data_IF_234814317419
#
_entry.id   IF_234814317419
#
_cell.length_a   1.000
_cell.length_b   1.000
_cell.length_c   1.000
_cell.angle_alpha   90.00
_cell.angle_beta   90.00
_cell.angle_gamma   90.00
#
_symmetry.space_group_name_H-M   'P 1'
#
loop_
_entity.id
_entity.type
_entity.pdbx_description
1 polymer ?
#
# COMPACT_ATOMS: atom_id res chain seq x y z
N UNK A 1 -15.45 7.85 9.86
CA UNK A 1 -16.11 6.01 9.33
C UNK A 1 -17.24 5.49 10.73
N UNK A 2 -16.77 5.43 11.40
CA UNK A 2 -17.32 4.76 12.93
C UNK A 2 -18.72 4.66 12.69
N UNK A 3 -19.22 5.66 13.19
CA UNK A 3 -20.75 5.95 13.06
C UNK A 3 -21.81 4.97 11.71
N UNK A 4 -21.22 4.94 10.41
CA UNK A 4 -22.00 4.32 9.13
C UNK A 4 -21.48 2.71 9.84
N UNK A 5 -20.34 2.43 10.42
CA UNK A 5 -19.86 1.18 10.15
C UNK A 5 -20.95 0.42 11.26
N UNK A 6 -21.24 0.96 12.85
CA UNK A 6 -21.70 1.01 13.92
C UNK A 6 -23.18 0.85 13.28
N UNK A 7 -23.69 1.72 12.54
CA UNK A 7 -25.10 1.34 12.12
C UNK A 7 -25.19 -0.11 11.36
N UNK A 8 -23.91 -0.30 10.11
CA UNK A 8 -24.59 -0.83 9.58
C UNK A 8 -24.22 -2.05 10.90
N UNK A 9 -23.65 -2.50 11.23
CA UNK A 9 -23.58 -3.80 12.17
C UNK A 9 -24.89 -3.86 12.80
N UNK A 10 -25.39 -3.30 13.65
CA UNK A 10 -26.64 -2.93 13.92
C UNK A 10 -27.62 -3.64 13.05
N UNK A 11 -27.95 -2.84 11.64
CA UNK A 11 -28.76 -3.28 10.79
C UNK A 11 -28.61 -4.65 10.45
N UNK A 12 -27.40 -5.00 9.99
CA UNK A 12 -27.33 -6.45 9.62
C UNK A 12 -27.24 -7.73 10.67
N UNK A 13 -26.41 -7.21 11.85
CA UNK A 13 -25.98 -8.88 12.86
C UNK A 13 -26.54 -8.42 14.02
N UNK A 14 -28.03 -7.74 14.01
CA UNK A 14 -29.01 -7.83 15.65
C UNK A 14 -29.48 -8.94 16.39
N UNK A 15 -29.86 -10.10 15.00
CA UNK A 15 -30.69 -11.16 15.23
C UNK A 15 -29.96 -11.65 15.71
N UNK A 16 -28.29 -11.76 16.29
CA UNK A 16 -28.08 -13.05 16.43
C UNK A 16 -27.26 -12.23 17.62
N UNK A 17 -26.94 -11.06 17.67
CA UNK A 17 -25.37 -10.19 18.54
C UNK A 17 -26.22 -9.40 19.98
N UNK A 18 -25.90 -9.57 21.09
CA UNK A 18 -26.31 -8.73 22.19
C UNK A 18 -25.09 -7.46 21.91
N UNK A 19 -25.46 -6.40 21.64
CA UNK A 19 -24.16 -5.15 20.92
C UNK A 19 -24.19 -4.31 22.70
N UNK A 20 -23.04 -4.23 22.95
CA UNK A 20 -22.71 -3.28 23.89
C UNK A 20 -22.92 -1.85 23.25
N UNK A 21 -22.87 -0.87 24.26
CA UNK A 21 -22.93 0.22 24.45
C UNK A 21 -22.10 0.89 23.25
N UNK A 22 -22.50 2.06 22.42
CA UNK A 22 -21.66 2.85 21.59
C UNK A 22 -20.40 2.72 21.32
N UNK A 23 -19.60 3.46 23.02
CA UNK A 23 -18.59 4.25 22.96
C UNK A 23 -17.71 2.62 22.64
N UNK A 24 -18.29 1.50 23.22
CA UNK A 24 -17.21 0.18 23.55
C UNK A 24 -17.12 -0.53 22.30
N UNK A 25 -18.51 -0.37 20.86
CA UNK A 25 -18.20 -0.77 19.73
C UNK A 25 -17.40 0.18 18.98
N UNK A 26 -17.45 1.88 19.65
CA UNK A 26 -16.06 2.54 18.80
C UNK A 26 -14.94 2.22 19.07
N UNK A 27 -14.57 1.81 20.27
CA UNK A 27 -13.02 1.37 20.55
C UNK A 27 -13.01 -0.12 20.15
N UNK A 28 -14.03 -0.95 19.95
CA UNK A 28 -13.50 -2.58 19.13
C UNK A 28 -13.41 -1.82 17.88
N UNK A 29 -13.82 -1.16 17.10
CA UNK A 29 -13.79 -0.80 15.64
C UNK A 29 -12.27 -0.32 15.19
N UNK A 30 -12.06 0.79 16.36
CA UNK A 30 -10.80 1.04 16.42
C UNK A 30 -9.36 -0.19 16.48
N UNK A 31 -10.21 -0.80 17.43
CA UNK A 31 -8.67 -1.87 17.84
C UNK A 31 -8.72 -2.65 16.10
N UNK A 32 -10.16 -3.02 15.61
CA UNK A 32 -9.99 -3.91 14.45
C UNK A 32 -9.28 -3.46 13.36
N UNK A 33 -9.45 -1.99 13.36
CA UNK A 33 -8.62 -1.26 11.75
C UNK A 33 -6.76 -0.74 12.56
N UNK A 34 -6.83 -0.99 13.54
CA UNK A 34 -5.32 -0.98 14.45
C UNK A 34 -4.49 -2.05 14.11
N UNK A 35 -5.78 -3.33 14.43
CA UNK A 35 -4.81 -4.80 14.59
C UNK A 35 -5.01 -5.65 13.61
N UNK A 36 -6.22 -5.69 12.21
CA UNK A 36 -6.86 -6.43 11.39
C UNK A 36 -5.54 -6.28 10.41
N UNK A 37 -5.36 -7.79 9.82
CA UNK A 37 -4.73 -8.06 8.59
C UNK A 37 -5.88 -8.53 7.84
N UNK A 38 -5.06 -8.04 6.72
CA UNK A 38 -5.11 -8.60 5.23
C UNK A 38 -4.46 -9.96 5.20
N UNK A 39 -5.37 -10.64 4.38
CA UNK A 39 -5.08 -12.27 4.07
C UNK A 39 -5.29 -11.98 2.64
N UNK A 40 -3.93 -12.68 2.03
CA UNK A 40 -3.43 -12.48 0.83
C UNK A 40 -2.84 -14.17 0.29
N UNK A 41 -2.90 -14.04 -1.06
CA UNK A 41 -2.40 -15.42 -1.65
C UNK A 41 -1.20 -15.45 -2.03
N UNK A 42 -0.52 -16.35 -2.81
CA UNK A 42 0.67 -16.02 -3.61
C UNK A 42 1.13 -15.07 -4.41
N UNK A 43 -0.39 -14.58 -4.90
CA UNK A 43 0.25 -13.12 -5.84
C UNK A 43 0.04 -12.16 -5.32
N UNK A 44 -0.48 -11.86 -3.91
CA UNK A 44 -0.83 -10.88 -3.18
C UNK A 44 -2.59 -10.39 -3.27
N UNK A 45 -2.81 -11.18 -3.84
CA UNK A 45 -4.56 -10.98 -3.77
C UNK A 45 -5.11 -11.12 -2.54
N UNK A 46 -6.35 -10.06 -2.28
CA UNK A 46 -7.14 -10.17 -1.07
C UNK A 46 -8.22 -11.42 -1.21
N UNK A 47 -7.94 -12.13 -0.23
CA UNK A 47 -8.24 -13.04 0.41
C UNK A 47 -9.67 -13.01 1.02
N UNK A 48 -9.47 -11.81 2.35
CA UNK A 48 -9.87 -11.44 3.30
C UNK A 48 -9.41 -10.75 4.34
N UNK A 49 -10.13 -10.77 5.37
CA UNK A 49 -9.47 -9.96 6.45
C UNK A 49 -9.57 -10.78 8.47
N UNK A 50 -9.15 -10.88 8.95
CA UNK A 50 -8.79 -11.66 9.93
C UNK A 50 -7.98 -10.70 11.07
N UNK A 51 -8.12 -11.52 12.63
CA UNK A 51 -7.10 -11.19 13.40
C UNK A 51 -6.47 -11.90 14.04
N UNK A 52 -5.33 -11.51 14.64
CA UNK A 52 -4.40 -12.66 15.11
C UNK A 52 -3.44 -11.94 16.05
N UNK A 53 -3.61 -11.97 17.24
CA UNK A 53 -3.52 -11.19 18.10
C UNK A 53 -2.07 -10.88 18.74
N UNK A 54 -1.85 -12.46 18.62
CA UNK A 54 0.34 -12.26 19.14
C UNK A 54 0.86 -11.89 17.47
N UNK A 55 0.35 -11.68 16.98
CA UNK A 55 1.04 -11.10 15.39
C UNK A 55 1.03 -9.61 15.51
N UNK A 56 -0.40 -9.53 16.16
CA UNK A 56 -0.43 -7.88 16.02
C UNK A 56 0.21 -7.00 17.23
N UNK A 57 0.66 -8.04 18.07
CA UNK A 57 1.91 -7.44 19.33
C UNK A 57 3.27 -7.07 18.23
N UNK A 58 3.73 -7.82 16.94
CA UNK A 58 4.70 -7.14 16.59
C UNK A 58 4.84 -5.85 15.89
N UNK A 59 5.74 -4.76 16.30
CA UNK A 59 5.87 -3.38 15.75
C UNK A 59 6.53 -3.05 14.57
N UNK A 60 6.31 -1.99 13.93
CA UNK A 60 6.76 -1.84 12.31
C UNK A 60 8.00 -1.31 12.23
N UNK A 61 8.62 -1.43 11.41
CA UNK A 61 9.82 -1.50 10.64
C UNK A 61 10.06 -0.88 9.33
N UNK A 62 10.65 -0.23 8.74
CA UNK A 62 10.66 -0.03 6.97
C UNK A 62 11.29 -0.92 6.52
N UNK A 63 12.46 -1.68 8.00
CA UNK A 63 13.62 -2.56 7.34
C UNK A 63 13.17 -3.50 7.93
N UNK A 64 12.00 -4.30 8.41
CA UNK A 64 11.60 -5.75 8.95
C UNK A 64 12.62 -6.91 9.12
N UNK A 65 12.17 -7.72 9.87
CA UNK A 65 13.59 -8.83 10.20
C UNK A 65 12.49 -10.35 10.48
N UNK A 66 10.92 -9.68 10.27
CA UNK A 66 10.27 -11.02 9.78
C UNK A 66 9.04 -10.81 8.99
N UNK A 67 8.64 -11.32 7.90
CA UNK A 67 7.55 -11.28 7.19
C UNK A 67 6.60 -12.18 7.83
N UNK A 68 5.31 -12.10 7.72
CA UNK A 68 4.10 -12.77 8.10
C UNK A 68 3.61 -13.37 6.83
N UNK A 69 2.83 -14.64 7.02
CA UNK A 69 2.60 -15.47 5.24
C UNK A 69 1.35 -16.30 5.75
N UNK A 70 0.66 -16.80 5.02
CA UNK A 70 -0.84 -16.98 5.52
C UNK A 70 -0.83 -19.18 5.06
N UNK A 71 -1.16 -19.64 6.09
CA UNK A 71 -1.65 -21.70 5.69
C UNK A 71 -2.55 -21.49 5.75
N UNK A 72 -3.63 -21.62 4.89
CA UNK A 72 -5.07 -21.09 5.31
C UNK A 72 -5.38 -20.21 5.88
N UNK A 73 -5.94 -20.46 7.12
CA UNK A 73 -6.55 -18.81 8.31
C UNK A 73 -4.94 -19.32 9.45
N UNK A 74 -4.17 -19.38 9.33
CA UNK A 74 -3.22 -19.76 9.92
C UNK A 74 -1.92 -18.74 10.09
N UNK A 75 -1.33 -17.64 10.32
CA UNK A 75 -0.48 -16.78 10.33
C UNK A 75 0.72 -17.44 11.12
N UNK A 76 2.21 -17.46 10.08
CA UNK A 76 3.19 -17.90 10.27
C UNK A 76 4.15 -16.59 9.78
N UNK A 77 4.61 -16.44 10.90
CA UNK A 77 6.18 -15.78 10.95
C UNK A 77 7.42 -16.30 10.32
N UNK A 78 7.69 -15.31 10.01
CA UNK A 78 9.49 -16.10 9.38
C UNK A 78 10.45 -14.72 9.34
N UNK A 79 11.77 -15.10 10.15
CA UNK A 79 12.77 -14.22 9.83
C UNK A 79 13.30 -14.23 8.90
N UNK A 80 13.49 -12.95 8.59
CA UNK A 80 14.17 -12.55 7.20
C UNK A 80 15.32 -11.92 6.92
N UNK A 81 15.59 -11.46 8.47
CA UNK A 81 16.83 -10.93 8.37
C UNK A 81 17.66 -11.99 9.91
N UNK A 82 18.66 -11.89 10.47
CA UNK A 82 19.35 -12.94 11.73
C UNK A 82 18.82 -11.44 12.75
N UNK A 83 18.27 -12.34 13.73
CA UNK A 83 17.80 -11.96 14.93
C UNK A 83 18.33 -12.46 16.44
N UNK A 84 19.05 -11.82 17.06
CA UNK A 84 19.71 -11.76 17.76
C UNK A 84 19.02 -11.59 18.81
N UNK A 85 19.47 -12.49 20.14
CA UNK A 85 18.54 -12.16 21.59
C UNK A 85 18.68 -10.65 22.17
N UNK A 86 17.38 -10.64 22.37
CA UNK A 86 16.97 -9.20 22.79
C UNK A 86 16.87 -7.97 21.77
N UNK A 87 16.99 -8.39 20.57
CA UNK A 87 16.64 -7.83 19.77
C UNK A 87 14.85 -7.64 19.04
N UNK A 88 14.29 -6.66 19.48
CA UNK A 88 13.11 -6.30 18.85
C UNK A 88 12.54 -7.28 17.67
N UNK A 89 11.14 -7.55 17.52
CA UNK A 89 11.04 -8.20 16.28
C UNK A 89 9.78 -7.49 15.64
N UNK A 90 10.17 -7.26 13.80
CA UNK A 90 9.44 -5.90 13.32
C UNK A 90 8.97 -6.89 12.23
N UNK A 91 7.57 -6.36 11.67
CA UNK A 91 7.36 -6.33 10.37
C UNK A 91 7.08 -5.23 9.75
N UNK A 92 6.94 -5.29 8.29
CA UNK A 92 6.01 -4.26 7.88
C UNK A 92 4.52 -3.89 7.78
N UNK A 93 4.15 -2.91 7.99
CA UNK A 93 2.35 -2.55 7.98
C UNK A 93 1.93 -2.29 6.52
N UNK A 94 2.84 -2.10 5.66
CA UNK A 94 2.59 -0.60 4.56
C UNK A 94 3.64 -1.17 3.27
N UNK A 95 2.99 -1.21 2.18
CA UNK A 95 4.16 -1.31 1.13
C UNK A 95 5.12 -0.45 1.18
N UNK A 96 6.47 -1.06 0.78
CA UNK A 96 8.03 -0.86 1.62
C UNK A 96 8.42 0.13 -0.13
N UNK A 97 7.53 0.28 -1.17
CA UNK A 97 8.25 0.28 -2.35
C UNK A 97 8.08 2.35 -2.40
N UNK A 98 7.60 2.67 -1.66
CA UNK A 98 7.09 4.35 -1.78
C UNK A 98 8.26 4.75 -0.97
N UNK A 99 8.52 6.46 -0.91
CA UNK A 99 9.81 7.12 -0.43
C UNK A 99 9.01 7.78 1.19
N UNK A 100 10.07 8.08 1.49
CA UNK A 100 9.76 7.90 3.38
C UNK A 100 8.76 9.06 3.79
N UNK A 101 8.85 10.18 2.73
CA UNK A 101 7.60 10.65 3.35
C UNK A 101 5.73 9.77 3.06
N UNK A 102 5.90 9.53 2.00
CA UNK A 102 4.77 8.75 1.53
C UNK A 102 4.30 7.70 2.68
N UNK A 103 5.59 7.35 3.15
CA UNK A 103 5.57 5.64 3.83
C UNK A 103 4.96 6.32 5.27
N UNK A 104 5.52 7.20 5.52
CA UNK A 104 4.98 7.95 7.17
C UNK A 104 3.53 8.58 6.89
N UNK A 105 2.85 9.13 5.64
CA UNK A 105 2.02 9.92 5.46
C UNK A 105 1.08 8.75 5.85
N UNK A 106 1.21 7.33 5.26
CA UNK A 106 0.23 6.09 5.58
C UNK A 106 0.34 5.74 6.44
N UNK A 107 1.71 5.79 7.39
CA UNK A 107 1.51 4.93 8.47
C UNK A 107 0.96 6.26 10.06
N UNK A 108 0.90 7.45 9.77
CA UNK A 108 0.42 8.41 10.51
C UNK A 108 -1.00 8.23 10.22
N UNK A 109 -1.47 8.33 9.17
CA UNK A 109 -3.23 8.40 8.96
C UNK A 109 -3.96 7.01 9.27
N UNK A 110 -2.93 5.71 9.25
CA UNK A 110 -4.02 4.66 9.35
C UNK A 110 -3.10 3.66 10.67
N UNK A 111 -2.21 4.00 11.08
CA UNK A 111 -1.83 3.68 12.65
C UNK A 111 -1.21 4.79 13.87
N UNK A 112 -1.22 5.94 13.83
CA UNK A 112 -1.13 7.42 14.45
C UNK A 112 0.33 6.97 14.97
N UNK A 113 1.27 7.03 13.83
CA UNK A 113 2.48 6.98 14.49
C UNK A 113 3.44 7.44 13.39
N UNK A 114 4.72 8.13 13.38
CA UNK A 114 5.73 8.29 12.57
C UNK A 114 6.45 7.00 12.79
N UNK A 115 7.33 6.39 11.93
CA UNK A 115 8.19 5.55 11.96
C UNK A 115 10.00 6.23 11.97
N UNK A 116 10.81 5.70 12.86
CA UNK A 116 12.11 6.59 12.97
C UNK A 116 13.23 5.58 12.79
N UNK A 117 13.17 4.46 12.05
CA UNK A 117 13.70 3.05 11.53
C UNK A 117 14.89 3.84 11.07
N UNK A 118 15.83 2.69 10.81
CA UNK A 118 17.11 3.02 9.86
C UNK A 118 16.68 4.22 8.44
N UNK A 119 15.98 3.33 7.79
CA UNK A 119 15.70 3.72 6.26
C UNK A 119 14.54 4.91 6.36
N UNK A 120 14.08 5.62 7.51
CA UNK A 120 13.41 6.36 7.58
C UNK A 120 14.44 7.35 8.30
N UNK A 121 15.09 7.25 9.03
CA UNK A 121 16.15 7.82 9.46
C UNK A 121 17.46 8.62 8.29
N UNK A 122 17.68 7.90 7.69
CA UNK A 122 19.01 7.76 6.25
C UNK A 122 18.36 7.78 5.37
N UNK A 123 17.02 8.04 4.79
CA UNK A 123 16.45 7.93 3.61
C UNK A 123 17.32 7.39 2.36
N UNK A 124 17.98 6.65 2.29
CA UNK A 124 19.19 6.18 1.66
C UNK A 124 18.65 5.83 0.27
N UNK A 125 17.36 4.92 0.53
CA UNK A 125 16.62 4.68 -1.56
C UNK A 125 15.37 5.78 -1.71
N UNK A 126 15.57 7.09 -0.89
CA UNK A 126 14.06 7.59 -1.61
C UNK A 126 15.03 8.28 -2.90
N UNK A 127 16.16 8.72 -2.82
CA UNK A 127 16.78 9.28 -4.59
C UNK A 127 16.78 7.96 -5.04
N UNK A 128 16.65 6.92 -5.33
CA UNK A 128 16.53 5.83 -6.35
C UNK A 128 15.11 6.03 -6.28
N UNK A 129 14.18 5.59 -5.16
CA UNK A 129 12.81 5.47 -5.97
C UNK A 129 12.32 7.16 -6.24
N UNK A 130 12.86 8.11 -6.26
CA UNK A 130 12.38 9.23 -7.14
C UNK A 130 12.95 9.84 -8.08
N UNK A 131 13.70 8.59 -9.02
CA UNK A 131 14.73 8.92 -9.92
C UNK A 131 14.14 10.37 -11.10
N UNK A 132 14.67 11.12 -11.34
CA UNK A 132 14.39 11.75 -12.40
C UNK A 132 15.26 11.64 -13.78
N UNK A 133 14.28 11.78 -15.20
CA UNK A 133 15.19 11.92 -16.45
C UNK A 133 16.69 12.76 -16.77
N UNK A 134 17.35 12.07 -16.77
CA UNK A 134 19.09 12.73 -17.54
C UNK A 134 18.32 13.41 -18.77
N UNK A 135 17.31 14.50 -18.62
CA UNK A 135 17.28 16.11 -19.79
C UNK A 135 18.43 16.38 -20.21
N UNK A 136 18.45 17.18 -21.82
CA UNK A 136 19.71 17.83 -21.45
C UNK A 136 20.16 19.52 -20.57
N UNK A 137 18.44 19.75 -19.81
CA UNK A 137 18.11 20.99 -19.01
C UNK A 137 17.66 20.13 -18.39
N UNK A 138 18.10 19.80 -16.85
CA UNK A 138 17.85 18.87 -15.87
C UNK A 138 16.62 19.83 -15.08
N UNK A 139 15.52 18.77 -14.88
CA UNK A 139 13.95 19.44 -14.39
C UNK A 139 14.44 20.44 -13.03
N UNK A 140 13.66 21.65 -13.33
CA UNK A 140 13.59 22.75 -11.87
C UNK A 140 12.85 21.47 -10.36
N UNK A 141 13.46 21.65 -9.66
CA UNK A 141 12.70 21.55 -7.99
C UNK A 141 11.26 21.58 -7.78
N UNK A 142 10.97 22.93 -8.24
CA UNK A 142 9.73 23.08 -8.38
C UNK A 142 8.76 21.98 -9.54
N UNK A 143 9.27 21.94 -10.67
CA UNK A 143 8.62 20.68 -11.45
C UNK A 143 8.62 19.69 -10.88
N UNK A 144 9.97 19.53 -10.35
CA UNK A 144 9.55 17.83 -9.46
C UNK A 144 8.57 17.81 -8.61
N UNK A 145 8.65 18.60 -7.75
CA UNK A 145 7.26 18.82 -6.68
C UNK A 145 5.65 18.72 -7.33
N UNK A 146 6.09 19.46 -8.15
CA UNK A 146 4.53 18.90 -9.05
C UNK A 146 4.29 18.26 -9.66
N UNK A 147 4.90 17.56 -9.94
CA UNK A 147 5.00 15.94 -10.76
C UNK A 147 4.45 15.03 -9.38
N UNK A 148 5.78 14.80 -8.14
CA UNK A 148 4.92 14.11 -7.50
C UNK A 148 3.57 14.84 -6.52
N UNK A 149 3.31 16.09 -6.50
CA UNK A 149 1.98 16.13 -6.01
C UNK A 149 0.90 15.54 -7.36
N UNK A 150 1.20 15.76 -8.50
CA UNK A 150 0.34 14.90 -9.52
C UNK A 150 0.26 13.45 -9.48
N UNK A 151 1.20 13.22 -9.52
CA UNK A 151 1.72 11.34 -8.99
C UNK A 151 0.33 10.58 -8.15
N UNK A 152 1.01 11.73 -7.07
CA UNK A 152 -0.45 10.99 -5.48
C UNK A 152 -1.50 11.10 -6.01
N UNK A 153 -2.04 12.20 -6.80
CA UNK A 153 -3.45 12.54 -6.68
C UNK A 153 -4.44 11.47 -7.84
N UNK A 154 -3.28 11.42 -9.18
CA UNK A 154 -3.47 9.91 -9.67
C UNK A 154 -3.49 8.70 -9.35
N UNK A 155 -3.03 8.32 -8.27
CA UNK A 155 -2.98 6.89 -7.84
C UNK A 155 -4.26 6.74 -6.77
N UNK A 156 -4.85 8.44 -6.32
CA UNK A 156 -5.89 8.32 -5.55
C UNK A 156 -7.12 8.24 -6.31
N UNK A 157 -6.96 9.10 -7.39
CA UNK A 157 -8.00 9.22 -8.30
C UNK A 157 -8.49 7.80 -9.42
N UNK A 158 -7.34 7.36 -9.46
CA UNK A 158 -7.54 5.69 -10.09
C UNK A 158 -7.68 4.80 -9.17
N UNK A 159 -7.43 4.63 -7.66
CA UNK A 159 -8.20 3.61 -6.77
C UNK A 159 -9.39 4.13 -6.75
N UNK A 160 -10.89 5.24 -6.45
CA UNK A 160 -11.77 6.05 -6.76
C UNK A 160 -12.87 4.98 -8.11
N UNK A 161 -11.90 5.16 -9.29
CA UNK A 161 -12.40 5.26 -10.31
C UNK A 161 -12.27 3.81 -10.34
N UNK A 162 -11.66 3.09 -10.30
CA UNK A 162 -11.45 1.20 -9.98
C UNK A 162 -13.13 1.05 -10.12
N UNK A 163 -13.94 1.31 -8.96
CA UNK A 163 -15.28 1.38 -8.39
C UNK A 163 -16.55 1.90 -9.38
N UNK A 164 -15.87 2.74 -10.43
CA UNK A 164 -16.89 3.20 -11.39
C UNK A 164 -17.06 3.11 -13.10
N UNK A 165 -15.41 3.06 -13.31
CA UNK A 165 -14.67 3.19 -14.85
C UNK A 165 -14.66 1.58 -15.35
N UNK A 166 -15.07 1.47 -16.59
CA UNK A 166 -14.39 0.69 -17.21
C UNK A 166 -12.80 0.07 -17.56
N UNK A 167 -12.87 -1.24 -17.72
CA UNK A 167 -10.91 -1.12 -17.55
C UNK A 167 -10.44 -0.70 -18.60
N UNK A 168 -11.51 -0.21 -20.00
CA UNK A 168 -10.48 0.74 -21.07
C UNK A 168 -9.97 1.72 -20.46
N UNK A 169 -11.18 2.58 -19.69
CA UNK A 169 -10.73 3.80 -19.21
C UNK A 169 -10.02 3.61 -18.61
N UNK A 170 -9.38 2.63 -17.29
CA UNK A 170 -8.71 2.63 -16.60
C UNK A 170 -7.27 2.28 -17.06
N UNK A 171 -7.35 1.62 -18.11
CA UNK A 171 -5.91 1.36 -18.63
C UNK A 171 -5.67 2.93 -19.22
N UNK A 172 -6.35 3.97 -20.16
CA UNK A 172 -6.29 5.00 -20.45
C UNK A 172 -5.28 5.75 -19.63
N UNK A 173 -6.59 5.96 -18.17
CA UNK A 173 -5.62 6.75 -17.13
C UNK A 173 -4.14 6.40 -16.74
N UNK A 174 -4.17 5.01 -16.97
CA UNK A 174 -3.08 4.79 -16.67
C UNK A 174 -1.70 5.07 -17.95
N UNK A 175 -2.13 5.07 -19.25
CA UNK A 175 -1.10 5.68 -20.40
C UNK A 175 -0.94 7.06 -20.20
N UNK A 176 -2.03 7.75 -20.00
CA UNK A 176 -1.69 9.37 -20.21
C UNK A 176 -1.20 9.58 -18.93
N UNK A 177 -1.34 9.28 -17.49
CA UNK A 177 -0.45 9.23 -16.43
C UNK A 177 1.25 8.71 -16.58
N UNK A 178 1.17 7.42 -17.18
CA UNK A 178 2.93 7.81 -17.72
C UNK A 178 3.36 8.35 -18.39
N UNK A 179 2.67 8.57 -19.40
CA UNK A 179 3.00 9.49 -20.31
C UNK A 179 3.90 11.10 -19.98
N UNK A 180 2.59 11.49 -19.18
CA UNK A 180 2.80 12.85 -18.65
C UNK A 180 3.99 12.78 -17.45
N UNK A 181 4.12 11.44 -16.46
CA UNK A 181 4.92 11.82 -15.60
C UNK A 181 6.70 11.37 -16.35
N UNK A 182 6.33 10.52 -17.48
CA UNK A 182 7.49 10.22 -18.18
C UNK A 182 8.25 11.09 -18.63
N UNK A 183 7.68 12.61 -18.80
CA UNK A 183 8.45 14.10 -19.32
C UNK A 183 9.93 14.42 -18.06
N UNK A 184 8.99 13.61 -16.59
CA UNK A 184 10.23 14.20 -15.65
C UNK A 184 10.82 13.11 -14.92
N UNK A 185 10.23 11.57 -14.94
CA UNK A 185 10.29 10.62 -13.87
C UNK A 185 11.20 9.80 -14.72
N UNK A 186 12.06 8.88 -14.50
CA UNK A 186 12.69 7.73 -15.14
C UNK A 186 11.87 6.76 -14.69
N UNK A 187 11.93 5.37 -15.80
CA UNK A 187 10.87 4.45 -15.72
C UNK A 187 10.85 3.58 -14.44
N UNK A 188 11.79 3.80 -13.95
CA UNK A 188 12.27 2.78 -12.33
C UNK A 188 11.53 3.85 -11.40
N UNK A 189 11.06 5.02 -11.68
CA UNK A 189 10.72 5.99 -10.77
C UNK A 189 9.38 5.12 -10.01
N UNK A 190 9.23 5.43 -8.53
CA UNK A 190 8.05 4.09 -7.98
C UNK A 190 6.39 4.73 -8.35
N UNK A 191 6.73 6.13 -9.14
CA UNK A 191 5.37 6.59 -9.12
C UNK A 191 5.15 6.15 -10.36
N UNK A 192 6.09 5.94 -11.51
CA UNK A 192 5.94 5.34 -12.79
C UNK A 192 5.58 3.51 -12.67
N UNK A 193 6.52 2.83 -11.66
CA UNK A 193 5.86 1.38 -11.69
C UNK A 193 4.70 1.18 -11.19
N UNK A 194 4.33 2.20 -9.99
CA UNK A 194 2.97 2.13 -9.68
C UNK A 194 1.89 2.05 -10.52
N UNK A 195 2.36 3.06 -11.38
CA UNK A 195 0.73 2.79 -12.40
C UNK A 195 1.04 1.79 -13.44
N UNK A 196 2.25 1.27 -14.19
CA UNK A 196 2.99 0.47 -14.74
C UNK A 196 2.13 -0.95 -14.08
N UNK A 197 2.08 -0.91 -12.83
CA UNK A 197 1.25 -2.26 -12.12
C UNK A 197 0.13 -2.35 -11.98
N UNK A 198 -0.53 -1.18 -11.92
CA UNK A 198 -1.93 -0.62 -12.36
C UNK A 198 -2.34 -1.27 -13.84
N UNK A 199 -1.89 -0.69 -14.51
CA UNK A 199 -2.18 -1.20 -16.20
C UNK A 199 -2.22 -2.71 -16.25
N UNK A 200 -0.62 -3.16 -15.56
CA UNK A 200 -0.82 -4.65 -15.80
C UNK A 200 -1.70 -5.69 -15.31
N UNK A 201 -2.15 -4.55 -14.25
CA UNK A 201 -3.47 -5.54 -13.25
C UNK A 201 -4.88 -5.63 -13.90
N UNK A 202 -4.91 -4.29 -14.82
CA UNK A 202 -6.24 -4.16 -16.20
C UNK A 202 -6.21 -4.94 -17.10
N UNK A 203 -4.48 -5.14 -17.63
CA UNK A 203 -4.41 -6.05 -18.51
C UNK A 203 -5.10 -7.56 -18.49
N UNK A 204 -4.25 -7.92 -16.83
CA UNK A 204 -4.94 -9.55 -16.32
C UNK A 204 -6.56 -9.41 -16.74
N UNK A 205 -7.19 -8.53 -16.15
CA UNK A 205 -8.44 -8.58 -15.99
C UNK A 205 -9.19 -8.80 -17.60
N UNK A 206 -8.83 -8.20 -18.61
CA UNK A 206 -9.35 -8.12 -19.56
C UNK A 206 -8.56 -9.39 -20.38
N UNK A 207 -7.76 -9.76 -20.02
CA UNK A 207 -7.44 -11.07 -20.47
C UNK A 207 -6.65 -10.80 -21.91
N UNK A 208 -5.69 -9.74 -21.61
CA UNK A 208 -4.37 -9.50 -22.19
C UNK A 208 -3.21 -9.83 -21.83
N UNK A 209 -2.66 -10.87 -21.96
CA UNK A 209 -1.76 -11.54 -21.65
C UNK A 209 -0.49 -10.79 -22.44
N UNK A 210 -0.26 -10.37 -23.31
CA UNK A 210 0.63 -9.37 -23.89
C UNK A 210 1.17 -8.30 -23.15
N UNK A 211 -0.01 -7.53 -22.99
CA UNK A 211 0.11 -6.40 -22.63
C UNK A 211 0.53 -6.15 -21.18
N UNK A 212 -0.29 -7.36 -20.21
CA UNK A 212 0.44 -7.52 -18.44
C UNK A 212 1.93 -8.04 -19.19
N UNK A 213 2.45 -8.88 -19.73
CA UNK A 213 3.69 -9.37 -19.86
C UNK A 213 4.33 -7.62 -20.00
N UNK A 214 4.34 -7.43 -20.94
CA UNK A 214 5.09 -6.03 -21.09
C UNK A 214 4.82 -5.20 -20.19
N UNK A 215 3.81 -4.84 -19.15
CA UNK A 215 3.77 -3.65 -18.33
C UNK A 215 5.02 -4.53 -17.08
N UNK A 216 4.88 -6.37 -17.01
CA UNK A 216 5.67 -7.06 -15.97
C UNK A 216 6.99 -6.93 -15.76
N UNK A 217 7.32 -6.76 -17.44
CA UNK A 217 9.37 -7.04 -17.71
C UNK A 217 9.70 -5.79 -17.37
N UNK A 218 9.06 -4.40 -17.06
CA UNK A 218 9.41 -3.39 -17.31
C UNK A 218 9.20 -2.93 -15.42
N UNK A 219 8.62 -3.85 -14.76
CA UNK A 219 8.42 -3.94 -13.23
C UNK A 219 9.48 -4.41 -12.80
N UNK A 220 9.82 -5.83 -13.06
CA UNK A 220 10.62 -6.61 -12.38
C UNK A 220 12.73 -5.90 -12.70
#
# INVERSE_FOLDING_TARGET
>A
MNQTDIAALHYFYSKHLDFPDHATLTVLLAQVNCNGFTIEDEELSHLGSAVFPDVALMNHSCCPNVIVTYKGIVAEVRAVQEISPGEEVFTSYIDLLYPTEDRNDRLRDSYFFTCDCKECTAKDKDKEKMKVRKLSTPPEPEAVRDMVKYARNVIEDFRRAKHSKTPSELLEMCELSLDRMGSIFEDTNVYMLHMMYQAMGVCLYLEDWDGAMSYGEKII
#
